data_IF_500309989311
#
_entry.id   IF_500309989311
#
_cell.length_a   1.000
_cell.length_b   1.000
_cell.length_c   1.000
_cell.angle_alpha   90.00
_cell.angle_beta   90.00
_cell.angle_gamma   90.00
#
_symmetry.space_group_name_H-M   'P 1'
#
loop_
_entity.id
_entity.type
_entity.pdbx_description
1 polymer ?
#
# COMPACT_ATOMS: atom_id res chain seq x y z
N UNK A 1 34.51 -22.00 3.81
CA UNK A 1 34.03 -23.40 5.21
C UNK A 1 33.49 -22.78 6.93
N UNK A 2 32.29 -22.95 6.90
CA UNK A 2 31.40 -22.94 7.55
C UNK A 2 30.54 -21.44 7.49
N UNK A 3 29.11 -21.67 7.31
CA UNK A 3 28.14 -21.57 7.81
C UNK A 3 27.02 -20.24 7.95
N UNK A 4 25.91 -20.25 7.45
CA UNK A 4 24.70 -21.04 7.89
C UNK A 4 23.52 -20.62 6.80
N UNK A 5 22.93 -20.94 6.41
CA UNK A 5 21.71 -21.67 6.82
C UNK A 5 20.92 -21.01 7.59
N UNK A 6 19.21 -20.87 7.48
CA UNK A 6 18.45 -20.66 8.30
C UNK A 6 18.14 -19.36 7.35
N UNK A 7 16.95 -19.48 6.96
CA UNK A 7 15.76 -19.03 7.26
C UNK A 7 14.52 -19.42 5.66
N UNK A 8 13.89 -20.49 6.38
CA UNK A 8 12.99 -21.24 5.95
C UNK A 8 12.16 -20.84 4.88
N UNK A 9 11.34 -22.28 3.53
CA UNK A 9 12.20 -23.12 3.54
C UNK A 9 11.61 -23.81 2.12
N UNK A 10 12.72 -24.06 1.18
CA UNK A 10 12.76 -24.44 -0.16
C UNK A 10 13.44 -23.78 -0.88
N UNK A 11 14.03 -24.33 -1.74
CA UNK A 11 14.28 -23.90 -3.55
C UNK A 11 15.63 -22.79 -3.53
N UNK A 12 16.69 -22.56 -3.64
CA UNK A 12 17.50 -23.64 -4.41
C UNK A 12 18.79 -22.59 -4.50
N UNK A 13 20.05 -23.90 -4.22
CA UNK A 13 21.36 -23.11 -3.68
C UNK A 13 22.54 -23.19 -4.57
N UNK A 14 21.98 -22.74 -6.02
CA UNK A 14 23.42 -22.62 -6.78
C UNK A 14 23.36 -21.42 -7.61
N UNK A 15 24.36 -21.03 -8.08
CA UNK A 15 24.74 -19.47 -8.97
C UNK A 15 24.86 -18.52 -8.80
N UNK A 16 25.86 -17.62 -8.36
CA UNK A 16 26.08 -16.15 -7.84
C UNK A 16 25.63 -15.14 -9.71
N UNK A 17 25.27 -15.44 -10.35
CA UNK A 17 24.53 -14.67 -11.49
C UNK A 17 22.96 -14.33 -11.76
N UNK A 18 22.20 -14.42 -10.74
CA UNK A 18 21.28 -13.24 -11.02
C UNK A 18 21.14 -12.12 -9.81
N UNK A 19 21.44 -11.25 -9.70
CA UNK A 19 21.13 -9.76 -8.79
C UNK A 19 19.81 -10.39 -8.78
N UNK A 20 18.72 -11.17 -8.13
CA UNK A 20 17.05 -10.51 -7.57
C UNK A 20 18.04 -9.24 -6.64
N UNK A 21 17.52 -8.24 -7.56
CA UNK A 21 17.29 -6.82 -7.01
C UNK A 21 16.85 -7.27 -5.62
N UNK A 22 17.63 -6.53 -4.41
CA UNK A 22 16.94 -6.22 -3.15
C UNK A 22 15.85 -5.85 -3.56
N UNK A 23 14.88 -6.04 -3.53
CA UNK A 23 13.44 -5.18 -3.23
C UNK A 23 13.47 -4.19 -2.22
N UNK A 24 14.32 -3.33 -2.27
CA UNK A 24 14.44 -1.80 -1.76
C UNK A 24 12.58 -1.73 -1.65
N UNK A 25 12.38 -1.78 -0.36
CA UNK A 25 11.41 -1.26 -0.19
C UNK A 25 10.68 0.50 0.11
N UNK A 26 10.91 0.89 -1.55
CA UNK A 26 9.92 1.99 -1.46
C UNK A 26 8.71 1.11 -2.21
N UNK A 27 7.92 0.32 -1.18
CA UNK A 27 6.93 -0.33 -1.20
C UNK A 27 5.65 1.12 -1.03
N UNK A 28 5.58 1.66 -1.96
CA UNK A 28 4.30 2.66 -1.36
C UNK A 28 3.48 1.78 -0.74
N UNK A 29 2.64 2.78 0.55
CA UNK A 29 1.91 2.15 1.26
C UNK A 29 0.25 1.10 0.44
N UNK A 30 0.59 0.09 0.90
CA UNK A 30 -0.36 -0.61 -0.04
C UNK A 30 -1.77 0.26 0.14
N UNK A 31 -2.12 0.73 1.09
CA UNK A 31 -3.24 2.04 0.86
C UNK A 31 -3.62 2.68 -0.13
N UNK A 32 -1.73 3.63 -0.65
CA UNK A 32 -2.18 4.10 -2.02
C UNK A 32 -2.56 2.89 -3.24
N UNK A 33 -2.83 2.41 -3.20
CA UNK A 33 -3.56 1.55 -4.46
C UNK A 33 -4.65 1.27 -4.39
N UNK A 34 -5.74 1.28 -3.09
CA UNK A 34 -6.82 0.97 -2.63
C UNK A 34 -7.77 2.16 -3.14
N UNK A 35 -8.90 1.57 -4.10
CA UNK A 35 -10.10 3.03 -4.23
C UNK A 35 -10.99 2.84 -3.18
N UNK A 36 -11.07 3.96 -2.97
CA UNK A 36 -12.22 4.48 -2.08
C UNK A 36 -14.18 3.58 -2.39
N UNK A 37 -14.64 3.44 -1.34
CA UNK A 37 -15.75 2.92 -1.50
C UNK A 37 -16.59 3.30 -0.61
N UNK A 38 -17.58 4.52 -0.21
CA UNK A 38 -18.65 4.78 -0.23
C UNK A 38 -19.32 3.73 1.26
N UNK A 39 -20.29 2.54 0.47
CA UNK A 39 -20.46 1.72 1.41
C UNK A 39 -22.22 1.77 1.18
N UNK A 40 -22.49 1.13 2.33
CA UNK A 40 -24.07 1.19 1.75
C UNK A 40 -25.04 1.88 2.92
N UNK A 41 -24.21 2.60 4.48
CA UNK A 41 -24.34 3.37 5.14
C UNK A 41 -24.76 5.01 4.55
N UNK A 42 -25.56 5.85 5.14
CA UNK A 42 -26.08 6.92 4.37
C UNK A 42 -25.29 8.19 5.06
N UNK A 43 -23.91 7.72 6.47
CA UNK A 43 -23.44 9.03 7.10
C UNK A 43 -22.45 9.88 6.24
N UNK A 44 -21.87 11.47 6.51
CA UNK A 44 -21.35 12.20 5.71
C UNK A 44 -20.06 12.08 6.00
N UNK A 45 -19.46 10.94 6.27
CA UNK A 45 -17.82 11.09 7.02
C UNK A 45 -16.84 11.18 5.90
N UNK A 46 -16.23 12.10 6.07
CA UNK A 46 -15.20 12.64 5.34
C UNK A 46 -13.85 11.69 5.54
N UNK A 47 -13.47 11.35 4.09
CA UNK A 47 -12.03 10.13 4.54
C UNK A 47 -11.26 10.42 2.85
N UNK A 48 -10.29 9.92 2.71
CA UNK A 48 -9.31 10.31 2.31
C UNK A 48 -8.35 8.77 1.19
N UNK A 49 -8.64 9.27 -0.15
CA UNK A 49 -7.44 8.54 -1.41
C UNK A 49 -6.66 8.71 -2.22
N UNK A 50 -5.70 8.32 -2.46
CA UNK A 50 -4.88 8.66 -3.25
C UNK A 50 -5.24 8.38 -4.71
N UNK A 51 -5.39 9.69 -5.31
CA UNK A 51 -5.85 9.12 -7.21
C UNK A 51 -4.65 9.39 -7.53
N UNK A 52 -4.77 8.24 -8.68
CA UNK A 52 -3.55 7.68 -9.37
C UNK A 52 -3.57 8.06 -10.80
N UNK A 53 -4.90 8.91 -11.07
CA UNK A 53 -4.88 9.67 -12.68
C UNK A 53 -4.31 11.42 -12.27
N UNK A 54 -4.45 11.78 -11.36
CA UNK A 54 -4.18 13.03 -10.92
C UNK A 54 -2.67 13.13 -9.88
N UNK A 55 -1.82 11.83 -9.64
CA UNK A 55 -1.03 11.48 -8.65
C UNK A 55 -1.58 12.81 -7.26
N UNK A 56 -2.54 12.78 -6.80
CA UNK A 56 -2.93 13.03 -5.59
C UNK A 56 -3.83 12.72 -4.52
N UNK A 57 -3.68 13.06 -3.38
CA UNK A 57 -4.56 12.32 -2.00
C UNK A 57 -6.00 13.64 -2.57
N UNK A 58 -7.00 13.24 -2.36
CA UNK A 58 -8.17 13.25 -2.39
C UNK A 58 -9.54 13.46 -1.37
N UNK A 59 -10.09 14.14 -0.97
CA UNK A 59 -11.44 13.62 -0.15
C UNK A 59 -12.32 12.46 -0.73
N UNK A 60 -13.16 12.08 -0.04
CA UNK A 60 -14.40 11.37 -0.56
C UNK A 60 -15.40 11.04 0.79
N UNK A 61 -16.75 10.74 0.64
CA UNK A 61 -17.54 10.95 1.67
C UNK A 61 -17.94 9.36 1.70
N UNK A 62 -17.03 8.45 2.66
CA UNK A 62 -17.76 7.57 3.34
C UNK A 62 -19.09 7.19 4.31
N UNK A 63 -19.97 6.65 3.92
CA UNK A 63 -21.54 6.53 4.68
C UNK A 63 -21.19 5.48 6.33
N UNK A 64 -20.26 5.20 6.69
CA UNK A 64 -20.07 4.84 7.88
C UNK A 64 -19.77 3.55 8.09
N UNK A 65 -20.42 2.54 7.39
CA UNK A 65 -20.52 1.21 6.85
C UNK A 65 -20.39 0.29 5.63
N UNK A 66 -19.77 -1.07 5.86
CA UNK A 66 -19.11 -1.53 4.65
C UNK A 66 -18.50 -1.06 3.24
N UNK A 67 -17.80 -0.11 3.64
CA UNK A 67 -16.89 0.85 2.31
C UNK A 67 -15.67 0.40 2.43
N UNK A 68 -14.77 1.33 2.20
CA UNK A 68 -13.11 0.70 2.30
C UNK A 68 -12.97 2.09 1.78
N UNK A 69 -12.06 2.21 3.18
CA UNK A 69 -11.64 4.32 3.84
C UNK A 69 -9.89 3.58 3.35
N UNK A 70 -9.16 4.30 2.30
CA UNK A 70 -7.88 3.94 2.30
C UNK A 70 -6.84 4.85 3.64
N UNK A 71 -7.56 6.00 3.63
CA UNK A 71 -6.82 6.88 4.97
C UNK A 71 -7.97 7.59 5.83
N UNK A 72 -7.54 7.65 6.91
CA UNK A 72 -7.89 8.47 8.01
C UNK A 72 -8.32 9.42 7.95
N UNK A 73 -6.99 10.39 7.63
CA UNK A 73 -5.94 11.92 7.91
C UNK A 73 -5.57 12.21 6.06
N UNK A 74 -5.67 13.27 5.64
CA UNK A 74 -4.81 13.50 5.05
C UNK A 74 -3.91 13.59 5.11
N UNK A 75 -2.86 13.93 5.63
CA UNK A 75 -1.74 13.86 6.04
C UNK A 75 -1.05 12.30 5.99
N UNK A 76 -1.42 11.10 6.26
CA UNK A 76 -1.21 9.76 5.53
C UNK A 76 -1.48 9.75 4.19
N UNK A 77 -2.28 10.31 3.59
CA UNK A 77 -2.85 9.84 2.03
C UNK A 77 -1.74 10.40 1.39
N UNK A 78 -0.81 11.82 1.83
CA UNK A 78 0.29 12.36 1.15
C UNK A 78 1.33 11.99 1.44
N UNK A 79 1.70 11.01 2.21
CA UNK A 79 2.67 9.94 1.78
C UNK A 79 2.63 9.31 0.33
N UNK A 80 1.70 9.00 -0.19
CA UNK A 80 1.73 8.39 -1.65
C UNK A 80 1.80 9.44 -2.60
N UNK A 81 1.59 11.07 -2.44
CA UNK A 81 2.24 11.69 -3.00
C UNK A 81 3.96 12.43 -3.15
N UNK A 82 4.19 11.85 -2.52
CA UNK A 82 5.94 12.02 -2.53
C UNK A 82 6.95 11.35 -3.14
N UNK A 83 6.73 10.83 -4.28
CA UNK A 83 7.10 9.62 -5.28
C UNK A 83 8.50 10.33 -6.29
#
# INVERSE_FOLDING_TARGET
MFGNIFKSAGVVLISMLLISCSDDDNELPSACQLEPNPGECFAAIPRYYFDKEEQKCKEFIWGGCNGVVPFETMEACRECESN
#
